data_IF_369799574093
#
_entry.id   IF_369799574093
#
_cell.length_a   1.000
_cell.length_b   1.000
_cell.length_c   1.000
_cell.angle_alpha   90.00
_cell.angle_beta   90.00
_cell.angle_gamma   90.00
#
_symmetry.space_group_name_H-M   'P 1'
#
loop_
_entity.id
_entity.type
_entity.pdbx_description
1 polymer ?
#
# COMPACT_ATOMS: atom_id res chain seq x y z
N UNK A 1 -14.58 19.48 -11.09
CA UNK A 1 -14.77 18.32 -11.69
C UNK A 1 -13.66 17.72 -11.06
N UNK A 2 -13.86 16.90 -10.20
CA UNK A 2 -12.79 15.82 -9.83
C UNK A 2 -12.74 14.89 -10.78
N UNK A 3 -11.93 14.35 -11.33
CA UNK A 3 -11.74 13.41 -11.96
C UNK A 3 -11.20 12.10 -11.04
N UNK A 4 -12.38 11.15 -10.95
CA UNK A 4 -12.78 10.17 -10.42
C UNK A 4 -11.10 9.50 -10.92
N UNK A 5 -10.10 9.50 -9.86
CA UNK A 5 -8.75 8.36 -10.65
C UNK A 5 -9.11 7.13 -10.60
N UNK A 6 -8.78 6.42 -11.58
CA UNK A 6 -9.57 5.04 -11.68
C UNK A 6 -8.44 4.29 -11.44
N UNK A 7 -8.20 3.07 -10.79
CA UNK A 7 -7.75 2.40 -9.68
C UNK A 7 -5.81 2.20 -10.73
N UNK A 8 -5.18 1.85 -10.61
CA UNK A 8 -3.88 1.52 -11.84
C UNK A 8 -3.88 0.07 -11.49
N UNK A 9 -4.99 -0.58 -12.41
CA UNK A 9 -4.75 -2.22 -12.73
C UNK A 9 -3.55 -3.12 -11.93
N UNK A 10 -2.67 -2.50 -11.77
CA UNK A 10 -1.26 -2.71 -10.48
C UNK A 10 -1.57 -2.97 -9.51
N UNK A 11 -2.06 -1.67 -8.67
CA UNK A 11 -3.17 -1.95 -7.42
C UNK A 11 -4.07 -3.17 -7.36
N UNK A 12 -4.75 -3.52 -8.20
CA UNK A 12 -6.19 -4.48 -8.70
C UNK A 12 -5.47 -5.44 -8.36
N UNK A 13 -4.53 -5.72 -9.08
CA UNK A 13 -3.96 -7.07 -9.32
C UNK A 13 -2.92 -7.10 -7.78
N UNK A 14 -2.83 -6.13 -6.72
CA UNK A 14 -2.00 -6.08 -5.44
C UNK A 14 -3.08 -6.64 -4.51
N UNK A 15 -4.53 -5.84 -4.70
CA UNK A 15 -5.17 -6.25 -3.72
C UNK A 15 -5.50 -7.74 -3.76
N UNK A 16 -6.00 -8.01 -4.83
CA UNK A 16 -6.26 -10.04 -4.83
C UNK A 16 -4.82 -10.43 -4.66
N UNK A 17 -3.11 -9.88 -4.54
CA UNK A 17 -2.33 -11.26 -4.17
C UNK A 17 -2.63 -11.54 -2.41
N UNK A 18 -2.68 -12.95 -2.61
CA UNK A 18 -2.44 -13.69 -1.36
C UNK A 18 -1.13 -13.33 -1.23
N UNK A 19 -1.13 -13.50 0.68
CA UNK A 19 0.21 -13.21 1.77
C UNK A 19 0.70 -14.73 1.48
N UNK A 20 1.94 -15.24 1.49
CA UNK A 20 2.37 -16.27 1.70
C UNK A 20 3.86 -16.33 1.97
N UNK A 21 4.63 -17.11 2.41
CA UNK A 21 6.20 -17.18 2.59
C UNK A 21 7.22 -16.52 1.80
N UNK A 22 6.95 -16.28 0.56
CA UNK A 22 7.52 -15.23 -0.49
C UNK A 22 7.42 -13.62 0.46
N UNK A 23 6.88 -13.64 1.00
CA UNK A 23 6.80 -12.12 1.74
C UNK A 23 7.07 -11.93 2.99
N UNK A 24 8.16 -11.19 3.36
CA UNK A 24 8.95 -11.20 4.07
C UNK A 24 8.27 -9.82 5.01
N UNK A 25 8.06 -10.09 6.52
CA UNK A 25 8.01 -9.12 7.62
C UNK A 25 6.39 -9.00 7.91
N UNK A 26 5.57 -9.85 6.84
CA UNK A 26 4.16 -9.93 7.35
C UNK A 26 3.86 -10.88 8.99
N UNK A 27 3.12 -10.51 9.37
CA UNK A 27 2.19 -11.73 10.45
C UNK A 27 2.09 -12.64 10.07
N UNK A 28 2.66 -14.04 10.70
CA UNK A 28 2.65 -15.39 10.74
C UNK A 28 0.93 -16.07 10.76
N UNK A 29 0.05 -15.22 10.64
CA UNK A 29 -0.79 -15.91 10.63
C UNK A 29 -1.80 -14.95 10.13
N UNK A 30 -1.10 -14.07 9.32
CA UNK A 30 -1.80 -13.51 7.58
C UNK A 30 -1.87 -14.36 6.72
N UNK A 31 -1.03 -15.58 6.81
CA UNK A 31 -0.88 -16.31 5.61
C UNK A 31 -2.22 -16.85 4.71
N UNK A 32 -2.42 -17.17 3.57
CA UNK A 32 -3.49 -17.08 3.00
C UNK A 32 -4.84 -16.03 2.22
N UNK A 33 -4.49 -14.64 3.81
CA UNK A 33 -5.53 -13.60 3.25
C UNK A 33 -4.95 -13.07 1.54
N UNK A 34 -5.01 -12.29 1.44
CA UNK A 34 -5.37 -11.35 0.60
C UNK A 34 -4.46 -10.27 1.10
N UNK A 35 -3.87 -9.12 0.34
CA UNK A 35 -3.51 -7.50 0.95
C UNK A 35 -4.42 -6.70 0.82
N UNK A 36 -5.82 -6.93 0.69
CA UNK A 36 -7.06 -6.07 0.43
C UNK A 36 -7.57 -6.21 2.26
N UNK A 37 -7.79 -7.67 2.52
CA UNK A 37 -8.13 -8.07 3.70
C UNK A 37 -7.32 -7.97 4.89
N UNK A 38 -5.84 -7.88 4.37
CA UNK A 38 -4.72 -7.79 5.73
C UNK A 38 -4.61 -6.06 5.94
N UNK A 39 -4.73 -5.39 4.85
CA UNK A 39 -4.51 -3.77 4.79
C UNK A 39 -5.88 -3.66 5.90
N UNK A 40 -7.13 -3.94 5.14
CA UNK A 40 -8.50 -3.81 5.90
C UNK A 40 -8.64 -3.89 7.18
N UNK A 41 -7.63 -5.15 8.04
CA UNK A 41 -7.43 -5.37 9.73
C UNK A 41 -7.15 -3.86 10.18
N UNK A 42 -6.46 -3.03 9.27
CA UNK A 42 -5.08 -1.78 9.70
C UNK A 42 -4.36 -2.01 11.17
N UNK A 43 -3.96 -3.29 10.93
CA UNK A 43 -3.17 -3.77 12.38
C UNK A 43 -1.88 -2.77 12.27
N UNK A 44 -1.31 -2.95 13.84
CA UNK A 44 -0.61 -2.11 14.12
C UNK A 44 0.76 -2.47 13.70
N UNK A 45 1.92 -1.69 13.24
CA UNK A 45 2.89 -1.99 12.89
C UNK A 45 3.79 -2.64 14.04
N UNK A 46 4.05 -2.61 15.34
CA UNK A 46 4.65 -3.01 16.31
C UNK A 46 3.63 -4.35 16.92
N UNK A 47 2.22 -4.12 17.07
CA UNK A 47 1.99 -5.29 17.99
C UNK A 47 1.00 -6.38 17.14
N UNK A 48 0.72 -5.65 15.84
CA UNK A 48 0.18 -6.58 14.69
C UNK A 48 0.70 -7.48 14.43
N UNK A 49 1.92 -8.39 14.72
CA UNK A 49 2.46 -9.12 14.65
C UNK A 49 3.72 -9.25 12.95
N UNK A 50 3.81 -8.40 13.27
CA UNK A 50 4.83 -8.18 12.15
C UNK A 50 6.06 -8.78 12.20
N UNK A 51 6.78 -9.21 11.38
CA UNK A 51 8.25 -9.65 11.63
C UNK A 51 9.41 -8.52 11.17
N UNK A 52 10.59 -8.80 11.81
CA UNK A 52 11.83 -7.86 11.74
C UNK A 52 12.66 -8.61 11.05
N UNK A 53 13.38 -8.17 9.77
CA UNK A 53 13.26 -6.80 8.83
C UNK A 53 12.07 -6.40 8.50
N UNK A 54 11.54 -5.24 8.56
CA UNK A 54 10.15 -4.48 8.08
C UNK A 54 10.42 -3.41 7.70
N UNK A 55 9.88 -3.07 6.29
CA UNK A 55 9.94 -1.38 5.86
C UNK A 55 8.58 -0.78 6.19
N UNK A 56 8.46 0.30 6.34
CA UNK A 56 7.38 0.88 6.39
C UNK A 56 7.77 2.69 5.95
N UNK A 57 6.21 2.28 5.18
CA UNK A 57 6.37 3.56 4.79
C UNK A 57 5.18 4.42 5.01
N UNK A 58 5.70 6.41 5.33
CA UNK A 58 4.86 7.28 6.22
C UNK A 58 4.11 7.32 4.85
N UNK A 59 2.54 7.52 5.27
CA UNK A 59 1.51 7.80 4.60
C UNK A 59 1.48 9.11 4.37
N UNK A 60 1.87 10.55 5.02
CA UNK A 60 2.40 11.47 5.04
C UNK A 60 3.22 11.79 3.87
N UNK A 61 4.01 11.51 3.93
CA UNK A 61 5.72 11.30 3.25
C UNK A 61 4.86 10.79 1.63
N UNK A 62 3.89 9.96 1.29
CA UNK A 62 3.97 9.08 0.82
C UNK A 62 2.78 10.72 0.12
N UNK A 63 1.65 11.02 0.65
CA UNK A 63 0.80 11.62 -0.13
C UNK A 63 1.50 12.81 0.01
N UNK A 64 2.19 13.78 0.70
CA UNK A 64 2.90 14.98 0.14
C UNK A 64 3.38 14.71 -0.97
N UNK A 65 4.66 13.76 -1.58
CA UNK A 65 4.92 13.26 -3.08
C UNK A 65 4.22 12.95 -3.83
N UNK A 66 3.29 12.22 -3.73
CA UNK A 66 1.79 12.28 -4.65
C UNK A 66 1.68 14.00 -5.33
N UNK A 67 1.33 14.00 -4.34
CA UNK A 67 0.22 15.65 -4.63
C UNK A 67 1.65 16.62 -5.50
N UNK A 68 2.82 16.48 -4.84
CA UNK A 68 4.39 17.64 -5.45
C UNK A 68 3.79 16.86 -7.16
N UNK A 69 4.19 15.59 -7.24
CA UNK A 69 4.40 15.37 -8.36
C UNK A 69 3.00 15.33 -9.27
N UNK A 70 2.01 15.31 -9.12
CA UNK A 70 0.69 15.83 -9.16
C UNK A 70 0.46 17.15 -9.83
N UNK A 71 1.37 18.70 -8.89
CA UNK A 71 1.02 19.47 -9.29
C UNK A 71 2.13 19.76 -10.31
N UNK A 72 3.49 19.34 -10.39
CA UNK A 72 4.81 19.53 -11.64
C UNK A 72 4.01 18.80 -12.77
N UNK A 73 3.45 17.47 -12.75
CA UNK A 73 2.86 17.41 -14.27
C UNK A 73 1.94 18.21 -14.70
N UNK A 74 0.99 18.69 -13.50
CA UNK A 74 -0.35 19.84 -14.50
C UNK A 74 0.13 20.92 -15.11
N UNK A 75 1.56 21.21 -14.43
CA UNK A 75 2.03 22.42 -14.78
C UNK A 75 2.85 22.42 -15.64
N UNK A 76 3.51 20.94 -16.10
CA UNK A 76 4.19 20.90 -17.69
C UNK A 76 3.91 20.43 -18.54
N UNK A 77 2.02 20.12 -18.12
CA UNK A 77 1.43 18.96 -19.18
C UNK A 77 2.04 17.89 -19.79
N UNK A 78 2.23 17.17 -18.72
CA UNK A 78 2.84 15.48 -18.62
C UNK A 78 1.88 14.60 -18.06
#
# INVERSE_FOLDING_TARGET
MTAGHSRPAALDRLSTTRVDSRFKGLPPDAEGLTVAELAGQRRNLFTGGFTTPVLALSAEALEHNLALMETYTERHGL
#
